data_IF_802750911630
#
_entry.id   IF_802750911630
#
_cell.length_a   1.000
_cell.length_b   1.000
_cell.length_c   1.000
_cell.angle_alpha   90.00
_cell.angle_beta   90.00
_cell.angle_gamma   90.00
#
_symmetry.space_group_name_H-M   'P 1'
#
loop_
_entity.id
_entity.type
_entity.pdbx_description
1 polymer ?
#
# COMPACT_ATOMS: atom_id res chain seq x y z
N UNK A 1 -9.05 -2.82 15.91
CA UNK A 1 -8.43 -1.53 16.03
C UNK A 1 -8.79 -0.79 17.18
N UNK A 2 -9.92 -0.28 17.61
CA UNK A 2 -10.63 0.74 18.56
C UNK A 2 -9.72 -0.26 20.20
N UNK A 3 -9.67 -1.42 20.16
CA UNK A 3 -9.33 -2.33 21.38
C UNK A 3 -7.83 -1.82 21.76
N UNK A 4 -7.05 -1.95 21.03
CA UNK A 4 -5.41 -1.33 21.37
C UNK A 4 -5.33 -0.15 21.60
N UNK A 5 -6.37 0.82 21.25
CA UNK A 5 -6.02 2.45 21.40
C UNK A 5 -6.30 2.39 23.01
N UNK A 6 -7.23 1.39 23.03
CA UNK A 6 -7.63 2.02 24.40
C UNK A 6 -7.11 1.32 25.90
N UNK A 7 -6.39 -0.29 25.19
CA UNK A 7 -5.55 -0.73 26.29
C UNK A 7 -4.21 0.42 26.18
N UNK A 8 -3.79 0.48 24.98
CA UNK A 8 -2.81 1.69 25.00
C UNK A 8 -2.74 3.04 26.14
N UNK A 9 -4.01 3.02 26.19
CA UNK A 9 -4.37 4.54 26.89
C UNK A 9 -4.55 4.08 28.34
N UNK A 10 -5.24 3.63 28.51
CA UNK A 10 -4.84 2.11 30.05
C UNK A 10 -3.44 2.27 30.59
N UNK A 11 -2.65 2.15 29.87
CA UNK A 11 -1.04 1.66 30.14
C UNK A 11 -0.66 3.26 30.41
N UNK A 12 -0.72 3.86 29.49
CA UNK A 12 -0.41 5.37 29.59
C UNK A 12 -0.68 5.84 30.83
N UNK A 13 -1.76 5.77 31.39
CA UNK A 13 -2.07 6.41 32.38
C UNK A 13 -1.92 5.54 33.83
N UNK A 14 -1.53 4.60 33.69
CA UNK A 14 -0.64 3.82 34.57
C UNK A 14 0.74 4.42 35.00
N UNK A 15 1.21 4.50 33.87
CA UNK A 15 2.60 4.93 33.83
C UNK A 15 2.47 6.23 34.87
N UNK A 16 1.90 7.03 34.29
CA UNK A 16 1.89 8.31 34.60
C UNK A 16 1.14 8.35 36.47
N UNK A 17 -0.01 7.58 36.55
CA UNK A 17 0.09 7.36 38.15
C UNK A 17 0.95 6.85 39.14
N UNK A 18 2.16 5.74 38.37
CA UNK A 18 3.35 5.08 39.22
C UNK A 18 4.46 5.61 39.24
N UNK A 19 4.70 7.25 38.77
CA UNK A 19 5.56 7.98 38.63
C UNK A 19 6.84 7.94 37.89
N UNK A 20 6.30 7.47 36.70
CA UNK A 20 6.78 7.36 35.58
C UNK A 20 8.27 6.10 35.61
N UNK A 21 8.57 5.75 36.84
CA UNK A 21 9.37 4.53 36.78
C UNK A 21 8.46 3.04 36.96
N UNK A 22 8.09 2.13 36.09
CA UNK A 22 7.34 1.35 36.45
C UNK A 22 7.72 -0.25 35.67
N UNK A 23 7.85 -1.40 36.73
CA UNK A 23 7.69 -2.75 36.01
C UNK A 23 6.37 -3.46 35.59
N UNK A 24 6.77 -4.05 34.55
CA UNK A 24 5.53 -4.88 33.67
C UNK A 24 4.56 -5.31 35.18
N UNK A 25 4.91 -5.88 35.85
CA UNK A 25 4.08 -6.29 36.96
C UNK A 25 3.23 -4.99 38.00
N UNK A 26 4.03 -3.76 38.26
CA UNK A 26 2.81 -2.93 38.52
C UNK A 26 1.97 -2.07 37.66
N UNK A 27 2.41 -2.36 36.25
CA UNK A 27 1.27 -1.47 35.19
C UNK A 27 -0.18 -2.81 35.44
N UNK A 28 0.33 -4.25 35.19
CA UNK A 28 -0.61 -5.46 34.92
C UNK A 28 -0.83 -5.32 36.08
N UNK A 29 -0.56 -5.34 37.32
CA UNK A 29 -1.78 -5.32 39.18
C UNK A 29 -2.35 -3.45 38.75
N UNK A 30 -2.02 -2.22 38.35
CA UNK A 30 -2.69 -1.47 38.59
C UNK A 30 -4.25 -1.48 37.29
N UNK A 31 -4.00 -2.40 36.08
CA UNK A 31 -4.75 -1.47 34.51
C UNK A 31 -5.29 -3.18 34.51
N UNK A 32 -4.67 -4.20 35.30
CA UNK A 32 -5.72 -5.62 35.50
C UNK A 32 -5.17 -6.32 34.11
N UNK A 33 -4.21 -5.77 33.10
CA UNK A 33 -4.27 -6.18 31.38
C UNK A 33 -3.39 -7.80 31.82
N UNK A 34 -3.22 -8.41 30.92
CA UNK A 34 -2.65 -9.70 30.60
C UNK A 34 -1.00 -9.13 30.69
N UNK A 35 -0.46 -9.71 31.32
CA UNK A 35 1.56 -9.28 31.72
C UNK A 35 1.94 -9.65 30.42
N UNK A 36 2.18 -10.21 29.38
CA UNK A 36 2.60 -10.11 28.11
C UNK A 36 1.85 -8.74 27.30
N UNK A 37 0.31 -8.61 27.28
CA UNK A 37 0.04 -7.02 26.42
C UNK A 37 0.76 -6.27 27.41
N UNK A 38 0.92 -5.84 28.47
CA UNK A 38 1.57 -4.72 29.15
C UNK A 38 2.56 -4.56 28.66
N UNK A 39 3.68 -5.89 28.71
CA UNK A 39 5.04 -5.61 28.26
C UNK A 39 5.04 -5.56 26.54
N UNK A 40 4.46 -5.94 25.73
CA UNK A 40 4.50 -5.58 24.24
C UNK A 40 4.01 -3.88 24.43
N UNK A 41 3.43 -3.19 25.34
CA UNK A 41 2.57 -1.76 25.13
C UNK A 41 3.68 -1.39 25.80
N UNK A 42 4.61 -1.67 26.99
CA UNK A 42 6.27 -1.02 27.48
C UNK A 42 6.47 -0.80 26.55
N UNK A 43 7.04 -1.78 26.17
CA UNK A 43 8.32 -1.76 25.05
C UNK A 43 7.83 -0.63 23.74
N UNK A 44 6.58 -0.93 23.53
CA UNK A 44 6.41 0.01 22.52
C UNK A 44 6.41 1.69 22.65
N UNK A 45 5.23 2.32 23.74
CA UNK A 45 5.57 2.78 24.27
C UNK A 45 7.46 3.80 24.59
N UNK A 46 8.21 2.93 25.28
CA UNK A 46 9.21 3.33 25.46
C UNK A 46 10.20 3.54 24.46
N UNK A 47 9.93 2.88 23.38
CA UNK A 47 9.93 2.84 22.04
C UNK A 47 9.70 4.68 21.26
N UNK A 48 8.73 4.50 21.70
CA UNK A 48 7.46 5.76 20.94
C UNK A 48 8.10 7.22 22.10
N UNK A 49 8.52 6.92 23.58
CA UNK A 49 8.75 8.63 23.94
C UNK A 49 10.22 8.55 24.62
N UNK A 50 11.17 7.81 23.91
CA UNK A 50 12.33 7.70 24.55
C UNK A 50 12.44 7.35 25.73
N UNK A 51 11.58 6.61 26.42
CA UNK A 51 11.91 5.81 27.55
C UNK A 51 13.20 4.78 27.77
N UNK A 52 13.55 4.85 28.69
CA UNK A 52 14.93 4.00 28.91
C UNK A 52 14.67 2.80 29.85
N UNK A 53 15.25 1.80 29.37
CA UNK A 53 15.03 0.17 30.05
C UNK A 53 16.61 0.21 31.28
N UNK A 54 15.70 -0.07 32.59
CA UNK A 54 16.94 -0.47 33.59
C UNK A 54 16.53 -1.55 33.55
N UNK A 55 17.70 -2.42 34.08
CA UNK A 55 18.00 -4.00 34.00
C UNK A 55 18.85 -4.10 35.77
N UNK A 56 18.15 -4.28 36.40
CA UNK A 56 18.93 -5.16 37.47
C UNK A 56 20.20 -6.01 37.62
N UNK A 57 20.85 -5.88 38.25
CA UNK A 57 21.78 -7.41 38.59
C UNK A 57 21.10 -8.58 38.44
N UNK A 58 19.71 -8.50 38.80
CA UNK A 58 19.06 -10.00 38.95
C UNK A 58 18.42 -10.24 37.54
N UNK A 59 18.35 -9.44 36.98
CA UNK A 59 18.11 -9.11 35.14
C UNK A 59 16.58 -8.85 35.14
N UNK A 60 15.99 -8.43 36.55
CA UNK A 60 14.51 -7.72 36.20
C UNK A 60 14.59 -6.18 35.67
N UNK A 61 13.19 -5.97 34.89
CA UNK A 61 13.37 -4.97 33.79
C UNK A 61 12.28 -4.23 34.63
N UNK A 62 12.59 -2.30 34.33
CA UNK A 62 12.46 -1.40 34.84
C UNK A 62 12.02 -0.25 33.50
N UNK A 63 11.08 0.39 33.37
CA UNK A 63 11.06 1.12 32.77
C UNK A 63 10.89 2.48 33.32
N UNK A 64 11.44 3.25 32.43
CA UNK A 64 11.78 4.63 33.29
C UNK A 64 11.71 5.54 31.70
N UNK A 65 10.19 6.58 32.46
CA UNK A 65 9.74 7.23 31.22
C UNK A 65 10.14 9.08 32.09
N UNK A 66 9.92 9.78 30.93
CA UNK A 66 10.15 11.30 31.72
C UNK A 66 9.03 11.54 31.79
N UNK A 67 8.92 12.22 32.94
CA UNK A 67 7.99 12.65 33.59
C UNK A 67 6.87 13.58 32.78
N UNK A 68 6.55 14.03 31.57
CA UNK A 68 5.63 14.44 30.75
C UNK A 68 5.00 13.60 29.53
N UNK A 69 4.97 12.45 30.01
CA UNK A 69 4.30 11.39 29.11
C UNK A 69 2.95 11.29 28.01
N UNK A 70 2.16 12.46 28.83
CA UNK A 70 0.94 13.33 28.04
C UNK A 70 0.96 13.91 27.02
N UNK A 71 2.10 14.57 27.09
CA UNK A 71 2.44 15.89 26.15
C UNK A 71 3.00 15.05 24.99
N UNK A 72 4.28 14.31 25.54
CA UNK A 72 4.69 13.82 24.05
C UNK A 72 3.79 12.46 23.29
N UNK A 73 2.23 11.82 23.80
CA UNK A 73 1.62 11.33 23.47
C UNK A 73 0.45 11.80 22.26
N UNK A 74 0.03 12.90 23.27
CA UNK A 74 -0.82 13.69 22.23
C UNK A 74 -0.71 14.58 21.25
N UNK A 75 0.64 14.83 20.61
CA UNK A 75 0.93 14.70 19.53
C UNK A 75 1.12 13.66 18.04
N UNK A 76 0.92 12.69 18.82
CA UNK A 76 1.10 11.14 17.90
C UNK A 76 -0.50 10.88 17.61
N UNK A 77 -1.31 10.60 18.60
CA UNK A 77 -2.71 10.40 19.16
C UNK A 77 -3.71 11.22 18.19
N UNK A 78 -3.26 12.02 17.73
CA UNK A 78 -3.99 13.45 16.56
C UNK A 78 -3.74 12.74 15.57
N UNK A 79 -2.26 12.31 15.07
CA UNK A 79 -1.60 11.81 14.20
C UNK A 79 -2.60 10.39 13.30
N UNK A 80 -2.47 9.54 14.37
CA UNK A 80 -3.18 8.13 14.25
C UNK A 80 -4.23 8.23 13.59
N UNK A 81 -5.24 8.85 14.30
CA UNK A 81 -6.70 9.54 14.56
C UNK A 81 -6.80 10.24 12.91
N UNK A 82 -5.85 10.88 12.56
CA UNK A 82 -6.15 11.53 11.48
C UNK A 82 -5.70 10.56 10.52
N UNK A 83 -4.71 9.70 10.70
CA UNK A 83 -4.38 8.27 9.25
C UNK A 83 -6.10 7.02 9.44
N UNK A 84 -6.98 7.05 10.36
CA UNK A 84 -8.05 6.51 10.49
C UNK A 84 -9.23 7.30 9.79
N UNK A 85 -9.29 8.99 10.61
CA UNK A 85 -10.36 9.80 9.95
C UNK A 85 -9.78 9.87 8.91
N UNK A 86 -8.72 10.27 7.88
CA UNK A 86 -8.06 9.93 6.41
C UNK A 86 -8.86 9.05 5.92
N UNK A 87 -8.31 7.28 6.29
CA UNK A 87 -8.62 6.63 5.65
C UNK A 87 -10.05 6.48 5.17
N UNK A 88 -11.11 7.08 6.09
CA UNK A 88 -12.41 6.69 6.22
C UNK A 88 -13.03 8.46 5.22
N UNK A 89 -12.28 9.26 5.61
CA UNK A 89 -12.74 10.45 5.17
C UNK A 89 -12.14 10.63 3.28
N UNK A 90 -11.18 9.90 2.64
CA UNK A 90 -10.43 9.34 1.45
C UNK A 90 -11.58 8.63 0.77
N UNK A 91 -12.05 7.52 1.45
CA UNK A 91 -12.89 6.74 0.81
C UNK A 91 -14.17 7.19 0.15
N UNK A 92 -14.56 8.35 1.04
CA UNK A 92 -16.54 8.62 0.70
C UNK A 92 -15.60 9.85 0.05
N UNK A 93 -14.96 10.61 0.22
CA UNK A 93 -14.07 11.74 -0.21
C UNK A 93 -13.80 11.94 -2.01
N UNK A 94 -12.94 10.64 -1.60
CA UNK A 94 -12.07 10.19 -3.00
C UNK A 94 -13.58 10.15 -4.10
N UNK A 95 -14.61 9.46 -3.90
CA UNK A 95 -15.65 9.14 -4.90
C UNK A 95 -16.34 9.89 -5.37
N UNK A 96 -16.62 11.45 -3.92
CA UNK A 96 -17.44 12.59 -4.85
C UNK A 96 -16.29 13.28 -5.36
N UNK A 97 -15.03 13.11 -4.86
CA UNK A 97 -13.62 14.12 -6.31
C UNK A 97 -14.26 13.69 -7.14
N UNK A 98 -14.11 12.22 -7.83
CA UNK A 98 -13.95 11.03 -8.59
C UNK A 98 -15.13 11.69 -9.52
N UNK A 99 -16.34 11.96 -9.00
CA UNK A 99 -17.40 12.16 -9.86
C UNK A 99 -17.44 14.18 -10.62
N UNK A 100 -16.53 14.67 -9.31
CA UNK A 100 -17.10 16.16 -9.59
C UNK A 100 -16.21 16.47 -10.54
N UNK A 101 -14.69 15.90 -10.46
CA UNK A 101 -14.34 16.27 -11.61
C UNK A 101 -14.33 16.11 -13.49
N UNK A 102 -15.30 14.84 -13.46
CA UNK A 102 -15.94 14.58 -15.06
C UNK A 102 -16.92 15.01 -15.09
N UNK A 103 -18.21 15.53 -14.35
CA UNK A 103 -19.15 16.16 -14.26
C UNK A 103 -18.82 17.71 -14.68
N UNK A 104 -17.55 18.16 -14.03
CA UNK A 104 -17.15 19.72 -13.92
C UNK A 104 -16.54 19.61 -15.49
N UNK A 105 -16.36 18.63 -15.98
CA UNK A 105 -15.30 18.74 -17.33
C UNK A 105 -16.45 18.58 -18.37
N UNK A 106 -17.59 17.79 -18.44
CA UNK A 106 -18.43 17.95 -18.86
C UNK A 106 -19.24 19.17 -18.74
N UNK A 107 -19.85 19.83 -17.80
CA UNK A 107 -20.50 21.03 -17.74
C UNK A 107 -19.61 22.38 -18.19
N UNK A 108 -18.60 22.33 -17.82
CA UNK A 108 -17.60 23.40 -18.38
C UNK A 108 -17.32 23.14 -20.24
N UNK A 109 -17.13 22.30 -20.64
CA UNK A 109 -17.56 21.85 -22.00
C UNK A 109 -18.79 22.61 -23.06
N UNK A 110 -19.93 22.25 -21.86
CA UNK A 110 -21.17 22.67 -22.37
C UNK A 110 -21.03 24.18 -21.81
N UNK A 111 -20.82 25.20 -20.82
CA UNK A 111 -20.66 26.18 -21.10
C UNK A 111 -19.36 27.04 -22.02
N UNK A 112 -18.12 26.21 -22.36
CA UNK A 112 -17.99 26.53 -23.59
C UNK A 112 -18.43 26.99 -25.23
N UNK A 113 -19.15 25.44 -25.34
CA UNK A 113 -19.72 25.84 -26.23
C UNK A 113 -20.64 26.58 -26.63
N UNK A 114 -21.70 27.04 -25.36
CA UNK A 114 -22.80 28.12 -25.27
C UNK A 114 -21.82 29.38 -25.17
N UNK A 115 -21.04 29.73 -24.66
CA UNK A 115 -19.88 30.60 -24.70
C UNK A 115 -19.79 30.76 -26.24
N UNK A 116 -19.24 29.80 -26.69
CA UNK A 116 -18.68 30.31 -28.53
C UNK A 116 -20.17 29.94 -29.60
N UNK A 117 -21.10 29.51 -29.29
CA UNK A 117 -22.41 29.93 -29.99
C UNK A 117 -22.64 31.48 -30.30
N UNK A 118 -22.69 32.03 -28.53
CA UNK A 118 -23.27 33.58 -28.44
C UNK A 118 -22.06 34.38 -29.34
N UNK A 119 -20.77 33.89 -29.36
CA UNK A 119 -19.77 34.73 -30.19
C UNK A 119 -20.23 34.56 -31.35
N UNK A 120 -19.93 33.59 -31.90
CA UNK A 120 -20.95 33.06 -33.46
C UNK A 120 -21.79 34.26 -34.10
N UNK A 121 -22.58 33.93 -33.11
CA UNK A 121 -24.03 34.99 -33.51
C UNK A 121 -23.61 36.41 -33.42
N UNK A 122 -22.73 36.85 -32.31
CA UNK A 122 -22.40 38.01 -32.37
C UNK A 122 -21.45 38.57 -33.62
N UNK A 123 -20.69 37.64 -34.18
CA UNK A 123 -19.40 38.05 -35.53
C UNK A 123 -20.64 37.73 -36.77
N UNK A 124 -21.77 37.25 -36.99
CA UNK A 124 -22.43 37.23 -38.21
C UNK A 124 -23.71 38.08 -37.92
N UNK A 125 -23.77 39.18 -36.79
CA UNK A 125 -24.68 40.30 -37.34
C UNK A 125 -24.42 41.15 -38.21
N UNK A 126 -23.31 41.23 -38.90
CA UNK A 126 -22.75 41.93 -40.13
C UNK A 126 -23.00 40.76 -41.70
N UNK A 127 -23.36 39.22 -41.55
CA UNK A 127 -23.06 38.93 -43.04
C UNK A 127 -24.48 38.76 -43.33
N UNK A 128 -25.04 38.88 -44.71
CA UNK A 128 -26.00 38.45 -45.37
C UNK A 128 -25.59 37.19 -45.31
N UNK A 129 -27.02 36.31 -45.00
CA UNK A 129 -27.85 34.89 -45.27
C UNK A 129 -27.17 34.54 -46.52
N UNK A 130 -25.95 33.37 -46.58
CA UNK A 130 -25.86 32.39 -47.11
C UNK A 130 -26.10 31.08 -46.51
N UNK A 131 -27.08 30.07 -46.39
CA UNK A 131 -27.61 28.94 -45.70
C UNK A 131 -26.73 28.07 -46.17
N UNK A 132 -25.99 27.17 -45.56
CA UNK A 132 -25.28 25.86 -45.11
C UNK A 132 -25.27 25.18 -44.19
N UNK A 133 -26.41 24.23 -44.61
CA UNK A 133 -26.67 23.82 -42.93
C UNK A 133 -25.65 22.36 -42.82
N UNK A 134 -24.24 22.49 -42.59
CA UNK A 134 -23.81 21.62 -41.96
C UNK A 134 -23.98 21.58 -40.55
N UNK A 135 -24.73 20.50 -40.79
CA UNK A 135 -25.33 19.99 -39.35
C UNK A 135 -24.00 18.92 -39.55
N UNK A 136 -22.82 19.54 -38.23
CA UNK A 136 -22.25 19.09 -37.49
C UNK A 136 -22.78 17.71 -36.71
N UNK A 137 -22.86 16.47 -37.23
CA UNK A 137 -24.14 15.44 -36.54
C UNK A 137 -22.74 14.69 -35.62
N UNK A 138 -22.66 15.51 -34.58
CA UNK A 138 -22.94 14.65 -33.14
C UNK A 138 -23.69 14.27 -32.81
N UNK A 139 -23.64 12.83 -33.86
CA UNK A 139 -24.89 11.77 -33.23
C UNK A 139 -25.06 11.95 -31.50
N UNK A 140 -26.17 12.23 -31.24
CA UNK A 140 -26.58 12.29 -29.48
C UNK A 140 -26.85 10.87 -29.18
N UNK A 141 -26.08 9.89 -29.71
CA UNK A 141 -25.90 8.65 -29.36
C UNK A 141 -24.90 8.41 -28.24
N UNK A 142 -24.04 9.11 -27.49
CA UNK A 142 -23.13 9.23 -26.65
C UNK A 142 -23.69 9.49 -25.14
N UNK A 143 -24.73 10.06 -25.06
CA UNK A 143 -25.25 10.57 -24.35
C UNK A 143 -26.35 10.18 -23.06
N UNK A 144 -27.12 8.89 -24.43
CA UNK A 144 -28.66 8.73 -24.28
C UNK A 144 -29.10 8.03 -23.64
N UNK A 145 -28.76 6.61 -22.38
CA UNK A 145 -29.08 6.27 -21.71
C UNK A 145 -28.21 5.40 -20.91
N UNK A 146 -26.85 5.16 -21.29
CA UNK A 146 -26.21 3.70 -20.32
C UNK A 146 -25.44 4.98 -19.50
N UNK A 147 -24.96 6.21 -19.18
CA UNK A 147 -24.29 7.11 -18.18
C UNK A 147 -25.44 6.82 -17.10
N UNK A 148 -26.63 7.80 -17.66
CA UNK A 148 -27.75 7.76 -16.06
C UNK A 148 -28.30 6.18 -15.84
N UNK A 149 -28.32 5.12 -16.59
CA UNK A 149 -28.79 3.92 -16.33
C UNK A 149 -27.46 3.58 -15.03
N UNK A 150 -26.14 3.84 -15.38
CA UNK A 150 -24.99 2.80 -14.68
C UNK A 150 -24.80 3.70 -13.62
N UNK A 151 -24.99 5.36 -13.47
CA UNK A 151 -25.15 6.15 -12.64
C UNK A 151 -25.97 5.58 -11.66
N UNK A 152 -26.81 4.88 -11.53
CA UNK A 152 -28.04 4.72 -10.57
C UNK A 152 -27.83 2.87 -10.39
N UNK A 153 -27.28 2.22 -11.35
CA UNK A 153 -26.78 1.40 -10.82
C UNK A 153 -25.23 0.90 -9.33
N UNK A 154 -25.03 1.94 -9.83
CA UNK A 154 -23.42 2.12 -9.15
C UNK A 154 -23.88 2.74 -7.16
N UNK A 155 -25.35 3.70 -7.72
CA UNK A 155 -25.98 4.11 -6.50
C UNK A 155 -26.54 3.02 -5.41
N UNK A 156 -26.91 2.24 -6.24
CA UNK A 156 -28.02 1.18 -5.60
C UNK A 156 -27.94 -0.39 -5.27
N UNK A 157 -26.53 -0.36 -5.98
CA UNK A 157 -26.28 -1.88 -5.95
C UNK A 157 -24.35 -2.11 -5.79
N UNK A 158 -23.84 -1.34 -6.01
CA UNK A 158 -22.51 -1.34 -6.29
C UNK A 158 -21.23 -1.93 -4.63
N UNK A 159 -22.04 -1.97 -4.01
CA UNK A 159 -20.95 -2.89 -3.07
C UNK A 159 -20.83 -4.23 -2.59
N UNK A 160 -19.68 -4.69 -2.59
CA UNK A 160 -19.47 -6.07 -2.61
C UNK A 160 -17.70 -6.41 -2.16
N UNK A 161 -17.11 -5.93 -1.25
CA UNK A 161 -16.00 -6.50 -0.67
C UNK A 161 -15.98 -7.98 -1.56
N UNK A 162 -14.76 -8.01 -2.35
CA UNK A 162 -14.98 -9.40 -2.32
C UNK A 162 -13.73 -9.76 -1.39
N UNK A 163 -13.37 -10.87 -0.52
CA UNK A 163 -12.49 -11.63 -0.07
C UNK A 163 -11.46 -12.15 -1.36
N UNK A 164 -10.79 -12.24 -1.44
CA UNK A 164 -9.43 -12.80 -1.92
C UNK A 164 -9.49 -14.26 -1.65
N UNK A 165 -9.71 -15.09 -2.71
CA UNK A 165 -9.36 -16.58 -2.60
C UNK A 165 -7.63 -16.47 -2.10
N UNK A 166 -7.24 -17.54 -1.54
CA UNK A 166 -5.89 -17.56 -1.02
C UNK A 166 -4.34 -18.27 -1.95
N UNK A 167 -5.01 -18.30 -3.20
CA UNK A 167 -4.36 -18.42 -4.76
C UNK A 167 -3.50 -18.19 -4.76
N UNK A 168 -3.70 -16.65 -4.88
CA UNK A 168 -2.34 -15.31 -5.24
C UNK A 168 -1.80 -14.54 -4.70
N UNK A 169 -0.97 -15.29 -3.72
CA UNK A 169 -0.55 -13.93 -2.22
C UNK A 169 0.94 -13.53 -3.31
N UNK A 170 1.24 -13.74 -4.55
CA UNK A 170 2.29 -13.03 -5.27
C UNK A 170 2.07 -12.50 -6.32
N UNK A 171 1.17 -12.34 -6.37
CA UNK A 171 0.78 -11.75 -8.34
C UNK A 171 0.47 -10.39 -8.05
N UNK A 172 0.20 -9.54 -8.99
CA UNK A 172 -0.19 -8.52 -9.15
C UNK A 172 -1.77 -8.30 -8.67
N UNK A 173 -1.59 -7.34 -7.58
CA UNK A 173 -2.77 -6.94 -7.24
C UNK A 173 -3.81 -6.35 -8.12
N UNK A 174 -4.82 -7.32 -8.72
CA UNK A 174 -5.73 -7.03 -10.13
C UNK A 174 -6.31 -5.63 -9.44
N UNK A 175 -6.15 -4.42 -9.68
CA UNK A 175 -6.66 -3.22 -9.36
C UNK A 175 -7.52 -3.54 -10.63
N UNK A 176 -8.85 -3.97 -10.96
CA UNK A 176 -10.11 -4.41 -11.39
C UNK A 176 -9.81 -3.74 -12.72
N UNK A 177 -9.62 -4.36 -13.73
CA UNK A 177 -9.82 -3.84 -14.84
C UNK A 177 -11.42 -4.06 -15.32
N UNK A 178 -11.96 -2.89 -14.84
CA UNK A 178 -12.78 -2.84 -15.09
C UNK A 178 -13.40 -2.53 -16.51
N UNK A 179 -14.48 -4.36 -16.84
CA UNK A 179 -14.50 -4.65 -18.46
C UNK A 179 -14.92 -3.50 -18.96
N UNK A 180 -15.44 -2.84 -18.90
CA UNK A 180 -16.12 -1.46 -18.79
C UNK A 180 -16.21 -0.17 -17.98
N UNK A 181 -15.56 0.56 -18.20
CA UNK A 181 -14.87 1.91 -17.39
C UNK A 181 -16.05 2.92 -17.67
N UNK A 182 -16.68 3.56 -16.98
CA UNK A 182 -17.07 4.76 -16.86
C UNK A 182 -16.39 5.94 -17.06
N UNK A 183 -17.21 6.90 -18.18
CA UNK A 183 -16.38 8.17 -18.26
C UNK A 183 -16.13 9.40 -16.87
N UNK A 184 -16.37 8.92 -16.02
CA UNK A 184 -16.25 9.41 -15.14
C UNK A 184 -15.28 9.03 -13.58
N UNK A 185 -15.02 7.50 -13.69
CA UNK A 185 -13.71 6.37 -13.70
C UNK A 185 -12.66 6.98 -14.47
N UNK A 186 -12.56 6.98 -15.76
CA UNK A 186 -12.02 7.70 -16.64
C UNK A 186 -10.91 8.44 -16.81
N UNK A 187 -12.04 9.70 -16.51
CA UNK A 187 -11.59 11.18 -15.89
C UNK A 187 -10.76 11.14 -14.79
N UNK A 188 -11.02 10.45 -13.43
CA UNK A 188 -10.44 10.27 -12.32
C UNK A 188 -9.21 9.77 -12.91
N UNK A 189 -9.00 8.24 -13.34
CA UNK A 189 -8.14 7.79 -13.79
C UNK A 189 -6.91 8.62 -14.45
N UNK A 190 -7.62 8.87 -15.08
CA UNK A 190 -6.76 10.36 -16.49
C UNK A 190 -5.88 10.92 -15.25
N UNK A 191 -6.96 11.91 -14.15
CA UNK A 191 -6.35 12.89 -13.68
C UNK A 191 -5.20 12.34 -12.21
N UNK A 192 -5.67 11.00 -11.75
CA UNK A 192 -4.58 10.65 -10.48
C UNK A 192 -3.75 9.44 -10.61
N UNK A 193 -4.46 8.77 -11.53
CA UNK A 193 -4.12 7.39 -11.59
C UNK A 193 -4.90 5.81 -11.25
N UNK A 194 -4.57 4.91 -10.79
CA UNK A 194 -5.07 3.83 -9.86
C UNK A 194 -4.92 3.19 -8.48
N UNK A 195 -4.01 4.47 -8.33
CA UNK A 195 -2.95 4.49 -6.82
C UNK A 195 -1.78 3.49 -7.22
N UNK A 196 -1.10 3.26 -5.84
CA UNK A 196 0.48 2.56 -5.87
C UNK A 196 -0.15 0.94 -6.11
N UNK A 197 0.88 0.45 -7.10
CA UNK A 197 0.85 -1.22 -6.67
C UNK A 197 1.48 -1.50 -6.47
N UNK A 198 2.70 -1.58 -5.70
CA UNK A 198 3.23 -1.95 -4.56
C UNK A 198 2.83 -1.98 -3.65
N UNK A 199 1.68 -1.11 -2.67
CA UNK A 199 1.17 -0.83 -1.30
C UNK A 199 1.28 -1.92 -0.31
N UNK A 200 1.20 -3.41 -0.97
CA UNK A 200 2.25 -4.53 -0.20
C UNK A 200 3.29 -5.35 -0.64
N UNK A 201 4.70 -4.27 -0.81
CA UNK A 201 5.70 -4.82 -1.09
C UNK A 201 6.23 -5.55 0.15
N UNK A 202 6.19 -4.73 0.96
CA UNK A 202 6.71 -5.17 2.15
C UNK A 202 6.30 -6.31 2.77
N UNK A 203 4.74 -6.17 3.11
CA UNK A 203 4.36 -7.75 3.67
C UNK A 203 5.09 -8.78 2.73
N UNK A 204 4.87 -8.79 1.05
CA UNK A 204 5.49 -9.33 0.16
C UNK A 204 7.01 -10.26 0.33
N UNK A 205 7.99 -9.18 0.65
CA UNK A 205 9.15 -9.28 1.32
C UNK A 205 9.30 -10.53 2.06
N UNK A 206 8.60 -10.02 3.22
CA UNK A 206 8.63 -10.65 4.54
C UNK A 206 8.16 -12.23 4.17
N UNK A 207 6.95 -12.22 3.76
CA UNK A 207 6.23 -13.49 3.22
C UNK A 207 7.23 -14.23 2.24
N UNK A 208 7.55 -13.73 1.29
CA UNK A 208 8.64 -14.35 0.35
C UNK A 208 10.11 -14.74 1.31
N UNK A 209 10.49 -14.00 2.10
CA UNK A 209 12.00 -14.30 2.81
C UNK A 209 11.74 -15.29 3.81
N UNK A 210 10.29 -15.25 4.36
CA UNK A 210 10.19 -16.25 5.24
C UNK A 210 10.08 -17.94 4.81
N UNK A 211 9.33 -17.80 3.22
CA UNK A 211 9.07 -19.06 2.57
C UNK A 211 10.79 -19.35 1.27
N UNK A 212 11.66 -18.74 1.78
CA UNK A 212 12.79 -19.20 0.86
C UNK A 212 13.29 -19.71 2.24
N UNK A 213 13.54 -19.43 3.55
CA UNK A 213 14.02 -19.76 4.90
C UNK A 213 13.56 -21.03 5.02
N UNK A 214 12.19 -21.06 4.82
CA UNK A 214 11.88 -22.42 4.82
C UNK A 214 11.64 -23.76 3.86
N UNK A 215 11.94 -23.68 2.70
CA UNK A 215 12.66 -24.30 1.63
C UNK A 215 14.22 -24.75 2.22
N UNK A 216 15.04 -23.93 2.47
CA UNK A 216 16.02 -23.98 2.39
C UNK A 216 16.59 -24.66 4.29
N UNK A 217 15.50 -25.24 4.71
CA UNK A 217 15.65 -26.19 5.60
C UNK A 217 16.28 -25.29 6.92
N UNK A 218 15.71 -23.99 7.00
CA UNK A 218 15.71 -23.11 8.14
C UNK A 218 16.68 -22.70 8.74
N UNK A 219 18.16 -22.91 7.67
CA UNK A 219 19.27 -22.13 7.29
C UNK A 219 19.39 -21.18 5.77
N UNK A 220 20.08 -20.10 5.99
CA UNK A 220 20.28 -19.45 4.54
C UNK A 220 21.50 -18.53 4.49
N UNK A 221 21.84 -18.52 3.42
CA UNK A 221 22.86 -17.52 3.95
C UNK A 221 22.57 -15.92 3.10
N UNK A 222 23.17 -15.03 2.93
CA UNK A 222 22.63 -13.51 2.25
C UNK A 222 22.34 -13.94 1.05
N UNK A 223 23.13 -14.56 -0.27
CA UNK A 223 23.00 -14.59 -1.08
C UNK A 223 21.93 -14.87 -1.52
N UNK A 224 21.26 -15.88 -0.63
CA UNK A 224 20.14 -16.83 -0.92
C UNK A 224 18.58 -15.44 -0.53
N UNK A 225 18.79 -14.97 0.13
CA UNK A 225 17.90 -13.96 0.80
C UNK A 225 17.89 -12.79 -0.34
N UNK A 226 19.37 -12.22 -0.65
CA UNK A 226 19.11 -10.81 -1.76
C UNK A 226 18.60 -10.93 -2.79
N UNK A 227 18.01 -11.49 -3.35
CA UNK A 227 16.28 -11.57 -4.55
C UNK A 227 15.45 -10.48 -3.54
N UNK A 228 15.21 -11.22 -2.71
CA UNK A 228 14.18 -10.60 -2.12
C UNK A 228 14.13 -9.63 -1.32
N UNK A 229 15.47 -9.14 -0.56
CA UNK A 229 15.73 -8.07 0.14
C UNK A 229 15.88 -6.94 -0.25
N UNK A 230 16.68 -7.34 -1.62
CA UNK A 230 17.03 -6.29 -2.19
C UNK A 230 18.19 -5.74 -1.57
N UNK A 231 19.09 -6.35 -0.88
CA UNK A 231 20.65 -5.63 0.16
C UNK A 231 21.47 -6.72 -0.96
N UNK A 232 22.68 -5.44 -1.12
CA UNK A 232 24.27 -6.48 -1.40
C UNK A 232 24.19 -7.57 -0.94
N UNK A 233 24.29 -8.94 -0.97
CA UNK A 233 24.95 -10.08 -0.59
C UNK A 233 26.03 -9.61 -0.02
N UNK A 234 27.10 -8.72 -0.50
CA UNK A 234 28.62 -8.85 0.07
C UNK A 234 28.10 -8.12 1.28
N UNK A 235 27.37 -7.37 1.77
CA UNK A 235 27.17 -6.38 2.65
C UNK A 235 25.89 -7.30 3.82
N UNK A 236 26.91 -8.21 4.84
CA UNK A 236 25.91 -8.90 5.62
C UNK A 236 24.90 -8.03 6.42
N UNK A 237 25.03 -6.87 6.69
CA UNK A 237 24.08 -5.92 7.41
C UNK A 237 22.68 -5.78 6.45
N UNK A 238 22.53 -6.18 5.28
CA UNK A 238 21.16 -6.52 4.85
C UNK A 238 20.99 -7.61 5.26
N UNK A 239 21.06 -8.83 5.93
CA UNK A 239 20.28 -9.99 6.58
C UNK A 239 19.96 -9.24 7.97
N UNK A 240 20.28 -8.14 8.56
CA UNK A 240 20.14 -8.37 9.71
C UNK A 240 18.05 -7.86 10.40
N UNK A 241 17.62 -6.97 9.62
CA UNK A 241 16.41 -7.08 9.54
C UNK A 241 15.63 -8.59 9.55
N UNK A 242 16.34 -9.59 8.89
CA UNK A 242 15.26 -10.74 8.25
C UNK A 242 15.76 -11.33 10.11
N UNK A 243 16.93 -11.60 10.54
CA UNK A 243 17.27 -11.73 11.97
C UNK A 243 16.65 -11.32 13.05
N UNK A 244 16.42 -10.19 13.21
CA UNK A 244 15.55 -9.38 14.19
C UNK A 244 14.14 -10.06 13.87
N UNK A 245 13.33 -10.32 12.55
CA UNK A 245 11.85 -10.16 12.42
C UNK A 245 11.56 -11.76 12.96
N UNK A 246 12.73 -12.32 12.46
CA UNK A 246 12.22 -13.84 12.52
C UNK A 246 13.12 -15.23 13.13
N UNK A 247 13.50 -14.07 14.50
CA UNK A 247 14.37 -14.81 15.63
C UNK A 247 15.68 -15.88 15.26
N UNK A 248 16.32 -14.80 13.59
CA UNK A 248 17.55 -15.68 13.64
C UNK A 248 18.86 -15.40 14.56
N UNK A 249 19.77 -16.56 14.00
CA UNK A 249 20.77 -16.04 14.67
C UNK A 249 22.31 -16.48 13.23
N UNK A 250 23.15 -15.61 13.52
CA UNK A 250 24.71 -16.20 12.45
C UNK A 250 24.77 -17.58 12.88
N UNK A 251 25.55 -17.91 12.78
CA UNK A 251 26.44 -19.75 12.51
C UNK A 251 27.63 -19.39 12.25
N UNK A 252 28.76 -19.39 12.42
CA UNK A 252 29.98 -19.37 10.97
C UNK A 252 30.26 -21.15 11.08
N UNK A 253 30.51 -21.16 10.19
CA UNK A 253 30.72 -22.48 8.90
C UNK A 253 32.48 -23.04 9.29
N UNK A 254 33.00 -23.88 9.35
CA UNK A 254 34.28 -24.45 9.31
C UNK A 254 35.50 -23.71 8.47
N UNK A 255 34.50 -23.70 7.11
CA UNK A 255 35.22 -22.31 6.30
C UNK A 255 35.52 -21.24 6.16
N UNK A 256 34.75 -20.63 7.61
CA UNK A 256 34.58 -19.30 7.85
C UNK A 256 33.94 -18.13 7.15
N UNK A 257 32.93 -19.00 6.78
CA UNK A 257 31.84 -17.86 6.05
C UNK A 257 30.49 -17.89 7.05
N UNK A 258 29.79 -17.05 7.06
CA UNK A 258 28.44 -16.57 8.04
C UNK A 258 27.65 -17.88 7.48
N UNK A 259 26.95 -18.41 7.50
CA UNK A 259 25.47 -18.44 7.61
C UNK A 259 24.24 -17.94 8.67
N UNK A 260 22.89 -18.43 8.39
CA UNK A 260 22.07 -17.74 9.11
C UNK A 260 20.91 -18.74 9.43
N UNK A 261 20.42 -18.98 10.75
CA UNK A 261 19.49 -20.35 10.79
C UNK A 261 18.63 -19.63 11.57
N UNK A 262 17.40 -19.97 11.05
CA UNK A 262 16.09 -19.83 11.92
C UNK A 262 15.16 -20.97 12.10
N UNK A 263 15.60 -21.48 13.76
CA UNK A 263 14.73 -22.43 13.94
C UNK A 263 13.45 -22.27 13.95
N UNK A 264 12.63 -21.15 14.69
CA UNK A 264 11.29 -21.26 14.53
C UNK A 264 10.55 -20.91 13.28
N UNK A 265 10.91 -21.05 12.19
CA UNK A 265 10.52 -21.21 10.92
C UNK A 265 10.15 -22.36 10.63
N UNK A 266 10.91 -23.29 10.95
CA UNK A 266 10.56 -24.71 10.96
C UNK A 266 9.53 -25.46 11.90
N UNK A 267 8.92 -24.71 12.53
CA UNK A 267 7.95 -25.78 13.57
C UNK A 267 6.55 -25.01 12.42
N UNK A 268 6.20 -26.26 12.12
CA UNK A 268 4.36 -25.70 11.69
C UNK A 268 3.22 -26.35 12.04
N UNK A 269 2.21 -26.11 12.17
CA UNK A 269 0.83 -27.17 12.66
C UNK A 269 0.35 -27.94 11.26
N UNK A 270 0.87 -27.39 10.44
CA UNK A 270 0.40 -28.23 9.23
C UNK A 270 1.35 -27.83 8.56
N UNK A 271 1.20 -29.54 7.30
CA UNK A 271 2.39 -29.79 6.54
C UNK A 271 2.53 -28.61 4.98
N UNK A 272 3.75 -28.38 5.13
CA UNK A 272 3.99 -26.73 4.02
C UNK A 272 3.33 -27.40 2.70
N UNK A 273 2.38 -26.23 2.29
CA UNK A 273 2.03 -26.30 0.96
C UNK A 273 2.73 -26.10 -0.35
N UNK A 274 2.99 -26.64 -0.68
CA UNK A 274 3.90 -26.70 -2.27
C UNK A 274 3.30 -25.27 -2.64
N UNK A 275 3.59 -24.26 -2.84
CA UNK A 275 4.04 -23.02 -3.10
C UNK A 275 4.06 -22.51 -4.52
N UNK A 276 4.08 -21.78 -5.36
CA UNK A 276 5.27 -21.65 -6.55
C UNK A 276 5.62 -20.14 -6.19
N UNK A 277 7.15 -20.32 -5.50
CA UNK A 277 7.75 -19.27 -5.22
C UNK A 277 8.34 -18.35 -6.19
N UNK A 278 8.09 -17.58 -6.70
CA UNK A 278 9.06 -16.57 -7.74
C UNK A 278 10.19 -16.30 -7.00
N UNK A 279 11.67 -16.31 -7.88
CA UNK A 279 12.85 -16.20 -8.08
C UNK A 279 13.37 -15.34 -7.24
N UNK A 280 12.78 -14.66 -7.71
CA UNK A 280 12.65 -12.51 -6.84
C UNK A 280 11.49 -12.18 -6.80
N UNK A 281 11.82 -11.24 -5.60
CA UNK A 281 10.63 -9.91 -5.16
C UNK A 281 10.92 -9.35 -6.35
N UNK A 282 9.17 -9.09 -7.24
CA UNK A 282 9.07 -7.97 -8.24
C UNK A 282 8.27 -7.11 -7.64
N UNK A 283 8.87 -5.99 -8.08
CA UNK A 283 8.10 -5.19 -8.02
C UNK A 283 7.55 -4.05 -8.88
N UNK A 284 6.08 -3.92 -9.11
CA UNK A 284 5.30 -3.60 -10.45
C UNK A 284 5.30 -2.26 -10.71
N UNK A 285 5.86 -1.38 -12.29
CA UNK A 285 5.87 -0.16 -12.82
C UNK A 285 4.44 0.70 -12.31
N UNK A 286 4.64 1.64 -11.99
CA UNK A 286 3.11 2.39 -12.36
C UNK A 286 3.09 2.75 -13.31
N UNK A 287 1.70 1.93 -14.05
CA UNK A 287 1.26 2.19 -14.65
C UNK A 287 0.37 3.79 -15.05
N UNK A 288 0.35 4.73 -15.93
CA UNK A 288 -0.09 5.73 -16.28
C UNK A 288 -1.74 6.53 -15.97
N UNK A 289 -2.41 4.72 -16.40
CA UNK A 289 -3.86 4.36 -15.91
C UNK A 289 -3.72 2.89 -16.68
N UNK A 290 -4.99 2.11 -15.69
CA UNK A 290 -5.18 0.39 -16.12
C UNK A 290 -6.52 0.44 -16.48
N UNK A 291 -6.78 1.86 -17.27
CA UNK A 291 -7.77 1.82 -18.44
C UNK A 291 -7.77 1.61 -19.69
N UNK A 292 -7.96 0.87 -20.11
CA UNK A 292 -8.10 0.46 -21.56
C UNK A 292 -8.43 1.63 -22.42
N UNK A 293 -6.72 2.01 -23.74
CA UNK A 293 -6.43 2.76 -24.62
C UNK A 293 -7.80 3.49 -25.17
N UNK A 294 -8.61 2.50 -25.94
CA UNK A 294 -10.21 2.95 -26.56
C UNK A 294 -11.36 3.89 -25.75
N UNK A 295 -11.01 3.44 -24.48
CA UNK A 295 -11.77 4.13 -23.28
C UNK A 295 -11.22 4.97 -22.88
N UNK A 296 -10.03 5.34 -22.93
CA UNK A 296 -9.55 6.83 -22.57
C UNK A 296 -9.56 7.92 -23.69
N UNK A 297 -9.97 7.23 -25.03
CA UNK A 297 -10.36 8.58 -25.98
C UNK A 297 -11.07 9.85 -25.74
N UNK A 298 -12.58 9.38 -25.61
CA UNK A 298 -13.50 10.42 -25.16
C UNK A 298 -13.08 11.41 -23.88
N UNK A 299 -12.55 11.23 -22.83
CA UNK A 299 -11.60 11.95 -21.70
C UNK A 299 -10.54 12.75 -22.59
N UNK A 300 -9.69 12.20 -23.35
CA UNK A 300 -8.99 13.03 -24.44
C UNK A 300 -9.30 14.74 -25.43
N UNK A 301 -10.62 13.68 -25.83
CA UNK A 301 -11.16 14.34 -26.47
C UNK A 301 -12.21 15.72 -25.88
N UNK A 302 -12.96 15.65 -25.14
CA UNK A 302 -13.57 16.38 -23.99
C UNK A 302 -12.62 16.80 -23.60
N UNK A 303 -11.72 17.10 -23.39
CA UNK A 303 -10.43 17.60 -21.96
C UNK A 303 -9.75 18.60 -23.71
N UNK A 304 -9.56 17.77 -24.57
CA UNK A 304 -9.26 18.58 -25.81
C UNK A 304 -9.62 19.92 -25.86
N UNK A 305 -11.32 19.72 -26.77
CA UNK A 305 -12.33 20.64 -26.70
C UNK A 305 -12.61 21.79 -25.95
N UNK A 306 -12.51 20.97 -24.33
CA UNK A 306 -12.70 22.06 -23.51
C UNK A 306 -11.51 23.61 -23.22
N UNK A 307 -10.28 22.64 -23.38
CA UNK A 307 -9.20 23.68 -23.33
C UNK A 307 -9.23 24.55 -24.62
N UNK A 308 -9.10 24.04 -25.73
CA UNK A 308 -9.06 24.56 -27.19
C UNK A 308 -10.07 25.63 -27.17
N UNK A 309 -11.21 25.04 -26.85
CA UNK A 309 -12.40 25.83 -26.92
C UNK A 309 -12.77 27.05 -25.74
N UNK A 310 -12.14 26.96 -24.69
CA UNK A 310 -11.55 28.14 -23.72
C UNK A 310 -10.66 29.49 -23.64
N UNK A 311 -9.71 28.54 -24.41
CA UNK A 311 -8.59 29.39 -24.68
C UNK A 311 -8.86 30.52 -25.94
N UNK A 312 -9.71 30.07 -27.06
CA UNK A 312 -10.74 30.54 -28.33
C UNK A 312 -11.22 31.69 -27.76
N UNK A 313 -12.07 30.98 -26.46
CA UNK A 313 -12.86 32.71 -25.70
C UNK A 313 -11.75 33.35 -25.18
N UNK A 314 -10.96 33.08 -24.52
CA UNK A 314 -9.78 34.10 -23.83
C UNK A 314 -9.22 34.80 -25.50
N UNK A 315 -8.98 34.24 -26.28
CA UNK A 315 -8.30 35.27 -27.15
C UNK A 315 -9.10 35.64 -28.14
N UNK A 316 -10.66 35.80 -27.47
CA UNK A 316 -11.49 36.93 -28.38
C UNK A 316 -12.01 37.79 -27.56
N UNK A 317 -11.79 39.03 -28.45
CA UNK A 317 -11.79 40.48 -27.74
C UNK A 317 -13.51 40.44 -27.63
N UNK A 318 -14.35 39.98 -28.64
CA UNK A 318 -15.60 40.90 -28.75
C UNK A 318 -16.81 39.83 -27.68
N UNK A 319 -15.99 39.21 -26.90
CA UNK A 319 -17.10 38.79 -25.55
C UNK A 319 -17.19 39.70 -24.61
N UNK A 320 -16.70 41.25 -24.73
CA UNK A 320 -16.59 42.33 -23.11
C UNK A 320 -16.23 41.44 -21.79
N UNK A 321 -15.33 42.62 -21.35
CA UNK A 321 -14.95 42.35 -19.95
C UNK A 321 -16.13 41.58 -18.96
N UNK A 322 -17.59 41.61 -19.36
CA UNK A 322 -18.52 40.97 -18.37
C UNK A 322 -18.20 39.72 -18.25
N UNK A 323 -17.84 39.11 -18.89
CA UNK A 323 -17.83 37.38 -19.19
C UNK A 323 -16.17 36.79 -19.25
N UNK A 324 -15.26 38.00 -19.14
CA UNK A 324 -13.68 38.03 -18.55
C UNK A 324 -13.75 36.93 -17.59
N UNK A 325 -14.19 37.12 -16.18
CA UNK A 325 -13.88 35.95 -14.92
C UNK A 325 -14.24 34.73 -15.42
N UNK A 326 -15.04 34.48 -15.82
CA UNK A 326 -15.79 33.24 -16.35
C UNK A 326 -14.77 32.60 -17.25
N UNK A 327 -14.52 32.92 -18.40
CA UNK A 327 -13.67 32.63 -19.37
C UNK A 327 -12.50 32.30 -18.81
N UNK A 328 -11.92 33.19 -18.03
CA UNK A 328 -10.69 33.14 -17.83
C UNK A 328 -10.71 31.18 -16.29
N UNK A 329 -11.69 31.28 -15.65
CA UNK A 329 -11.82 30.23 -14.86
C UNK A 329 -11.96 28.95 -15.65
N UNK A 330 -12.55 29.12 -16.98
CA UNK A 330 -12.97 27.97 -17.59
C UNK A 330 -11.33 27.69 -18.35
N UNK A 331 -10.60 28.52 -18.39
CA UNK A 331 -9.60 27.93 -19.72
C UNK A 331 -8.61 27.81 -18.10
N UNK A 332 -8.35 27.94 -16.87
CA UNK A 332 -7.81 27.71 -16.03
C UNK A 332 -7.58 26.20 -16.04
N UNK A 333 -9.06 25.96 -15.64
CA UNK A 333 -9.85 24.64 -15.21
C UNK A 333 -9.19 23.75 -16.25
N UNK A 334 -9.92 24.18 -17.78
CA UNK A 334 -9.26 23.02 -18.97
C UNK A 334 -7.51 22.79 -18.82
N UNK A 335 -7.01 24.14 -18.80
CA UNK A 335 -5.22 23.78 -18.62
C UNK A 335 -5.05 22.99 -17.41
N UNK A 336 -5.60 23.13 -16.06
CA UNK A 336 -5.10 22.11 -15.22
C UNK A 336 -5.86 20.79 -15.28
N UNK A 337 -6.56 20.48 -15.93
CA UNK A 337 -6.65 19.27 -16.52
C UNK A 337 -6.18 18.32 -17.00
N UNK A 338 -5.27 19.08 -18.44
CA UNK A 338 -4.78 19.08 -18.96
C UNK A 338 -2.59 18.42 -18.17
N UNK A 339 -2.38 20.13 -17.66
CA UNK A 339 -1.24 19.75 -16.79
C UNK A 339 -0.89 19.21 -16.02
N UNK A 340 -1.76 18.76 -14.92
CA UNK A 340 -1.59 18.12 -13.51
C UNK A 340 -1.23 16.57 -14.13
N UNK A 341 -1.98 15.63 -14.82
CA UNK A 341 -1.63 14.18 -15.57
C UNK A 341 -0.56 14.62 -16.22
N UNK A 342 0.20 15.34 -17.22
CA UNK A 342 1.52 15.86 -18.10
C UNK A 342 2.48 15.72 -16.83
N UNK A 343 1.88 16.14 -15.64
CA UNK A 343 2.83 16.58 -14.51
C UNK A 343 3.23 15.21 -14.23
N UNK A 344 2.21 14.58 -13.77
CA UNK A 344 2.37 12.82 -13.24
C UNK A 344 2.89 11.99 -13.99
N UNK A 345 3.09 12.02 -15.33
CA UNK A 345 3.65 11.22 -16.33
C UNK A 345 5.19 11.36 -16.20
N UNK A 346 5.03 12.75 -16.08
CA UNK A 346 6.53 12.88 -15.62
C UNK A 346 7.47 12.32 -14.24
N UNK A 347 6.34 12.62 -13.46
CA UNK A 347 6.76 11.38 -12.01
C UNK A 347 6.61 10.58 -11.87
N UNK A 348 6.10 9.51 -12.87
CA UNK A 348 5.63 8.03 -12.89
C UNK A 348 6.95 7.65 -13.43
N UNK A 349 7.50 8.29 -14.22
CA UNK A 349 8.61 7.98 -15.13
C UNK A 349 9.95 8.11 -14.36
N UNK A 350 10.23 9.06 -13.22
CA UNK A 350 11.42 9.04 -12.54
C UNK A 350 11.04 8.29 -11.13
N UNK A 351 9.88 7.69 -10.64
CA UNK A 351 9.50 6.66 -9.82
C UNK A 351 9.72 5.46 -10.31
N UNK A 352 9.49 4.83 -11.62
CA UNK A 352 9.42 3.68 -12.79
C UNK A 352 11.39 3.90 -12.92
N UNK A 353 11.99 4.52 -13.07
CA UNK A 353 13.27 4.18 -12.89
C UNK A 353 13.81 3.79 -12.14
N UNK A 354 13.37 4.03 -10.56
CA UNK A 354 13.78 3.69 -9.44
C UNK A 354 13.60 2.18 -9.21
N UNK A 355 12.24 2.01 -9.49
CA UNK A 355 11.55 0.70 -9.70
C UNK A 355 12.45 -0.32 -10.21
N UNK A 356 12.71 -0.07 -11.22
CA UNK A 356 13.53 -0.68 -12.67
C UNK A 356 14.58 -1.42 -11.97
N UNK A 357 15.52 -0.35 -11.09
CA UNK A 357 17.06 -0.42 -10.69
C UNK A 357 17.02 -1.13 -9.94
N UNK A 358 15.59 -1.19 -8.81
CA UNK A 358 16.01 -2.52 -7.85
C UNK A 358 15.59 -3.52 -8.39
N UNK A 359 14.58 -3.90 -9.35
CA UNK A 359 14.13 -5.16 -10.05
C UNK A 359 15.69 -5.91 -10.39
N UNK A 360 15.65 -4.96 -11.37
CA UNK A 360 17.18 -5.25 -11.84
C UNK A 360 18.37 -5.47 -11.13
N UNK A 361 18.48 -5.01 -10.02
CA UNK A 361 19.65 -5.82 -8.48
C UNK A 361 19.21 -6.75 -8.47
N UNK A 362 17.11 -7.12 -7.86
CA UNK A 362 17.22 -8.11 -7.07
C UNK A 362 17.28 -9.65 -8.80
N UNK A 363 16.83 -9.08 -9.73
CA UNK A 363 17.40 -10.23 -10.34
C UNK A 363 18.53 -10.44 -10.92
N UNK A 364 19.57 -9.58 -10.93
CA UNK A 364 21.35 -10.13 -10.91
C UNK A 364 21.50 -11.11 -9.98
N UNK A 365 20.77 -10.61 -8.18
CA UNK A 365 21.25 -11.50 -7.67
C UNK A 365 20.37 -13.04 -7.23
N UNK A 366 19.18 -12.95 -8.43
CA UNK A 366 18.92 -14.07 -8.63
C UNK A 366 19.41 -15.07 -9.74
N UNK A 367 20.27 -14.77 -10.37
CA UNK A 367 20.81 -14.94 -11.96
C UNK A 367 22.24 -15.48 -11.35
N UNK A 368 22.85 -15.21 -9.91
CA UNK A 368 23.78 -15.63 -9.18
C UNK A 368 23.53 -16.95 -8.62
N UNK A 369 22.62 -16.88 -8.28
CA UNK A 369 21.83 -18.28 -7.88
C UNK A 369 21.72 -19.42 -8.48
N UNK A 370 21.64 -18.95 -9.99
CA UNK A 370 21.43 -20.09 -10.97
C UNK A 370 22.98 -20.38 -11.34
N UNK A 371 23.98 -19.77 -11.68
CA UNK A 371 25.64 -19.86 -11.84
C UNK A 371 26.40 -19.80 -10.66
N UNK A 372 26.07 -20.23 -9.28
CA UNK A 372 26.76 -19.77 -8.17
C UNK A 372 28.57 -19.45 -8.32
N UNK A 373 29.31 -18.88 -8.00
CA UNK A 373 30.69 -18.73 -7.80
C UNK A 373 30.89 -19.13 -6.54
N UNK A 374 32.61 -20.15 -6.87
CA UNK A 374 33.25 -20.79 -6.41
C UNK A 374 33.13 -20.97 -4.47
N UNK A 375 32.69 -19.29 -4.20
CA UNK A 375 32.51 -18.76 -3.25
C UNK A 375 31.25 -19.37 -2.29
N UNK A 376 30.30 -18.65 -3.39
CA UNK A 376 29.04 -18.53 -2.43
C UNK A 376 28.38 -20.15 -2.83
N UNK A 377 29.32 -21.04 -3.80
CA UNK A 377 28.56 -22.70 -4.00
C UNK A 377 28.81 -23.12 -2.31
N UNK A 378 30.34 -22.26 -1.81
CA UNK A 378 30.67 -23.15 -0.35
C UNK A 378 29.73 -22.93 0.58
N UNK A 379 29.34 -21.76 0.82
CA UNK A 379 28.19 -21.21 1.54
C UNK A 379 26.85 -21.73 1.55
N UNK A 380 26.75 -22.09 0.28
CA UNK A 380 25.47 -22.97 -0.05
C UNK A 380 25.47 -24.66 0.21
N UNK A 381 26.59 -25.01 0.07
CA UNK A 381 26.87 -26.15 0.86
C UNK A 381 26.72 -26.60 2.30
N UNK A 382 27.28 -25.35 2.77
CA UNK A 382 27.58 -25.07 4.42
C UNK A 382 26.21 -25.06 4.77
N UNK A 383 25.48 -23.71 4.16
CA UNK A 383 24.31 -23.99 4.94
C UNK A 383 23.43 -25.33 4.53
N UNK A 384 23.22 -26.01 3.57
CA UNK A 384 22.76 -27.37 3.28
C UNK A 384 23.04 -28.38 4.33
N UNK A 385 24.05 -28.61 4.70
CA UNK A 385 25.02 -28.94 6.12
C UNK A 385 24.46 -28.72 7.26
N UNK A 386 23.95 -27.63 7.82
CA UNK A 386 23.32 -27.25 8.94
C UNK A 386 21.85 -26.86 8.74
N UNK A 387 21.18 -27.89 7.77
CA UNK A 387 19.50 -27.56 7.58
C UNK A 387 19.11 -28.22 9.39
N UNK A 388 17.95 -27.56 9.69
CA UNK A 388 17.23 -27.62 10.62
C UNK A 388 15.72 -28.40 10.12
N UNK A 389 15.44 -29.70 10.75
CA UNK A 389 14.69 -30.33 10.58
C UNK A 389 13.13 -30.00 10.77
N UNK A 390 12.02 -30.22 10.14
CA UNK A 390 11.07 -29.45 9.65
C UNK A 390 10.31 -30.60 11.12
N UNK A 391 9.76 -29.73 12.33
CA UNK A 391 8.65 -30.42 12.95
C UNK A 391 7.08 -30.18 12.46
N UNK A 392 6.82 -30.94 11.98
CA UNK A 392 5.10 -30.75 12.32
C UNK A 392 4.70 -31.27 13.36
N UNK A 393 4.56 -29.93 14.38
CA UNK A 393 3.14 -30.29 15.14
C UNK A 393 2.26 -31.11 15.35
N UNK A 394 1.49 -32.04 15.03
CA UNK A 394 0.35 -32.74 15.08
C UNK A 394 -0.49 -32.86 16.66
N UNK A 395 -1.71 -32.81 16.45
CA UNK A 395 -2.60 -33.44 17.16
C UNK A 395 -1.98 -33.80 18.55
N UNK A 396 -1.61 -34.99 18.16
CA UNK A 396 -1.15 -36.21 18.93
C UNK A 396 0.30 -36.11 19.53
N UNK A 397 1.12 -34.81 19.42
CA UNK A 397 2.09 -34.14 19.99
C UNK A 397 1.48 -33.43 20.90
N UNK A 398 0.71 -33.11 21.03
CA UNK A 398 -0.02 -31.81 22.14
C UNK A 398 0.10 -32.24 23.69
N UNK A 399 1.17 -32.22 24.45
CA UNK A 399 0.89 -32.61 25.81
C UNK A 399 -0.17 -31.74 26.36
N UNK A 400 -0.55 -30.42 26.54
CA UNK A 400 -0.99 -29.23 26.53
C UNK A 400 -2.26 -28.56 25.66
N UNK A 401 -3.58 -28.83 26.00
CA UNK A 401 -5.09 -28.72 25.16
C UNK A 401 -5.70 -27.80 26.22
N UNK A 402 -6.04 -26.36 25.41
CA UNK A 402 -6.79 -25.64 26.73
C UNK A 402 -8.10 -25.34 26.48
N UNK A 403 -8.60 -26.74 25.31
CA UNK A 403 -9.88 -26.94 25.12
C UNK A 403 -10.24 -28.01 25.80
N UNK A 404 -9.49 -29.07 26.52
CA UNK A 404 -9.69 -29.92 27.13
C UNK A 404 -9.61 -29.42 28.95
N UNK A 405 -10.33 -30.52 29.82
CA UNK A 405 -9.84 -30.05 31.24
C UNK A 405 -9.04 -30.50 31.95
N UNK A 406 -8.21 -29.75 32.95
CA UNK A 406 -6.76 -30.00 33.38
C UNK A 406 -6.68 -31.47 33.99
N UNK A 407 -7.98 -32.12 34.80
CA UNK A 407 -7.61 -32.99 34.88
C UNK A 407 -7.39 -34.46 33.91
N UNK A 408 -8.51 -34.09 33.37
CA UNK A 408 -8.89 -34.95 32.36
C UNK A 408 -7.17 -35.59 31.47
N UNK A 409 -6.38 -34.11 30.83
CA UNK A 409 -5.36 -34.02 30.55
C UNK A 409 -3.98 -35.03 31.52
N UNK A 410 -4.01 -34.64 32.53
CA UNK A 410 -3.30 -35.17 33.64
C UNK A 410 -3.28 -37.01 33.87
N UNK A 411 -4.31 -37.41 33.60
CA UNK A 411 -4.64 -38.51 33.75
C UNK A 411 -4.30 -39.27 32.66
N UNK A 412 -4.38 -38.66 31.34
CA UNK A 412 -3.71 -38.91 30.13
C UNK A 412 -2.74 -39.15 30.06
N UNK A 413 -1.82 -38.35 30.56
CA UNK A 413 -0.35 -38.11 30.38
C UNK A 413 0.35 -38.87 31.60
N UNK A 414 -0.39 -39.79 32.56
CA UNK A 414 0.36 -40.75 33.16
C UNK A 414 0.48 -41.80 32.68
N UNK A 415 1.96 -42.58 33.03
CA UNK A 415 2.17 -43.97 32.28
C UNK A 415 1.67 -45.05 32.66
#
# INVERSE_FOLDING_TARGET
>A
MATQTKTKKQVIEAIGQLGGRVTVADVASKTGLPILRVSSELNQIASDTQGHLEVSTTGDIAYNFPGNINSAYMTRGMMLKFEQASKALMSAGYFLLRISFGLGLILSLLIVIGLLMILIIYMSRGGDNRGGDRGFGFRIGFFDYLIIRDLLFYLFYGNYGSRYPATYRYDRPTVRTAEKGNFLFNCFSFLFGDGDPNQNAEERQWAMAAEVIRRSGGVVTAEQLAPYTGADPRDEDGVLPVLVRFNGKPEVTEKGGIVYAFPELQVTAQAPRITDLPPFLNEWLYKFSNVPADQMVPVYVVAGLNFIGAWILVMSPMMGTGFMPLILFLAFYGTMFLLVPLLRYLLIGVKNKKIEERNRQRTAHATLLEDPPAEVLDKLAAAKTLKIDQKVLTSDDAVYRSDRDLLEQEFDASP
#
